data_IF_604258719655
#
_entry.id   IF_604258719655
#
_cell.length_a   1.000
_cell.length_b   1.000
_cell.length_c   1.000
_cell.angle_alpha   90.00
_cell.angle_beta   90.00
_cell.angle_gamma   90.00
#
_symmetry.space_group_name_H-M   'P 1'
#
loop_
_entity.id
_entity.type
_entity.pdbx_description
1 polymer ?
#
# COMPACT_ATOMS: atom_id res chain seq x y z
N UNK A 1 -11.47 -4.00 32.66
CA UNK A 1 -11.30 -3.38 31.14
C UNK A 1 -10.12 -2.45 31.75
N UNK A 2 -9.34 -2.59 31.18
CA UNK A 2 -8.34 -1.30 30.61
C UNK A 2 -8.57 -0.13 29.84
N UNK A 3 -8.45 0.81 30.04
CA UNK A 3 -9.61 2.21 29.64
C UNK A 3 -8.27 2.81 28.79
N UNK A 4 -7.79 2.42 27.53
CA UNK A 4 -7.33 3.91 26.74
C UNK A 4 -7.40 4.79 25.85
N UNK A 5 -6.52 5.62 25.46
CA UNK A 5 -7.05 6.56 24.41
C UNK A 5 -6.03 6.09 23.01
N UNK A 6 -6.89 5.04 22.04
CA UNK A 6 -5.79 5.13 20.78
C UNK A 6 -5.85 6.45 20.12
N UNK A 7 -4.32 6.43 19.61
CA UNK A 7 -4.17 7.39 18.29
C UNK A 7 -3.71 7.21 17.28
N UNK A 8 -3.81 7.40 15.99
CA UNK A 8 -3.03 7.40 15.02
C UNK A 8 -2.19 8.07 14.52
N UNK A 9 -0.96 7.00 14.31
CA UNK A 9 0.12 7.06 14.33
C UNK A 9 0.49 7.19 12.64
N UNK A 10 1.28 8.19 11.91
CA UNK A 10 1.49 8.32 10.46
C UNK A 10 2.79 8.32 10.35
N UNK A 11 3.20 7.55 9.44
CA UNK A 11 4.90 7.70 8.71
C UNK A 11 4.46 8.25 7.37
N UNK A 12 5.77 8.65 6.77
CA UNK A 12 5.91 9.46 5.82
C UNK A 12 5.88 8.49 4.32
N UNK A 13 5.06 8.90 3.22
CA UNK A 13 5.16 8.07 2.19
C UNK A 13 6.43 8.33 1.48
N UNK A 14 7.36 7.26 0.76
CA UNK A 14 8.55 7.31 0.06
C UNK A 14 8.43 6.74 -0.78
N UNK A 15 8.55 6.94 -2.09
CA UNK A 15 8.43 6.37 -3.56
C UNK A 15 9.90 6.40 -4.06
N UNK A 16 9.85 5.17 -4.85
CA UNK A 16 11.11 5.32 -5.87
C UNK A 16 10.18 5.18 -7.62
N UNK A 17 10.54 6.24 -8.66
CA UNK A 17 9.84 6.09 -9.57
C UNK A 17 10.85 5.26 -10.93
N UNK A 18 10.25 4.52 -11.60
CA UNK A 18 11.27 3.85 -12.55
C UNK A 18 9.77 3.84 -13.83
N UNK A 19 10.44 3.97 -14.93
CA UNK A 19 9.85 3.70 -16.26
C UNK A 19 10.03 2.11 -16.72
N UNK A 20 10.07 1.05 -15.81
CA UNK A 20 10.88 0.18 -16.48
C UNK A 20 9.52 -0.42 -17.02
N UNK A 21 9.76 -1.60 -18.26
CA UNK A 21 8.60 -1.90 -18.85
C UNK A 21 7.28 -3.20 -17.75
N UNK A 22 8.13 -3.91 -16.96
CA UNK A 22 7.09 -3.86 -16.07
C UNK A 22 6.32 -2.96 -15.55
N UNK A 23 6.81 -1.57 -14.75
CA UNK A 23 6.18 -1.04 -14.43
C UNK A 23 5.22 -0.15 -15.04
N UNK A 24 5.17 0.16 -16.20
CA UNK A 24 4.54 0.94 -17.32
C UNK A 24 3.21 -0.11 -18.15
N UNK A 25 3.63 -1.72 -17.52
CA UNK A 25 2.50 -2.20 -17.73
C UNK A 25 1.69 -2.09 -17.02
N UNK A 26 1.49 -1.84 -15.72
CA UNK A 26 0.58 -1.47 -14.87
C UNK A 26 0.00 -0.48 -15.10
N UNK A 27 0.26 0.22 -15.68
CA UNK A 27 -0.76 1.16 -16.93
C UNK A 27 -2.16 0.49 -17.29
N UNK A 28 -2.00 -0.35 -17.77
CA UNK A 28 -3.21 -0.92 -18.11
C UNK A 28 -4.53 -1.65 -16.67
N UNK A 29 -3.51 -1.65 -15.28
CA UNK A 29 -4.68 -2.02 -14.04
C UNK A 29 -4.94 -0.30 -13.93
N UNK A 30 -4.55 1.00 -14.68
CA UNK A 30 -5.24 2.01 -14.46
C UNK A 30 -6.41 2.46 -14.76
N UNK A 31 -7.74 2.53 -14.06
CA UNK A 31 -8.80 3.02 -14.81
C UNK A 31 -8.63 4.42 -15.32
N UNK A 32 -8.12 5.54 -14.94
CA UNK A 32 -7.72 6.38 -16.21
C UNK A 32 -7.50 6.38 -17.03
N UNK A 33 -6.52 5.37 -17.35
CA UNK A 33 -5.92 4.96 -18.64
C UNK A 33 -6.90 4.02 -19.61
N UNK A 34 -7.47 2.88 -18.27
CA UNK A 34 -7.92 2.26 -19.55
C UNK A 34 -9.37 3.28 -20.37
N UNK A 35 -9.70 4.53 -19.67
CA UNK A 35 -10.63 4.97 -19.98
C UNK A 35 -10.28 5.75 -21.27
N UNK A 36 -8.90 5.94 -21.42
CA UNK A 36 -8.57 6.59 -23.14
C UNK A 36 -9.27 5.83 -24.19
N UNK A 37 -9.13 4.33 -24.13
CA UNK A 37 -9.86 3.75 -24.67
C UNK A 37 -11.23 3.18 -24.96
N UNK A 38 -11.94 3.97 -23.76
CA UNK A 38 -13.33 3.48 -24.07
C UNK A 38 -14.20 4.78 -24.39
N UNK A 39 -15.10 4.18 -25.22
CA UNK A 39 -16.30 5.32 -25.61
C UNK A 39 -17.43 5.21 -25.07
N UNK A 40 -18.15 6.48 -24.69
CA UNK A 40 -19.52 6.41 -24.49
C UNK A 40 -20.38 7.12 -25.72
N UNK A 41 -19.85 6.49 -26.98
CA UNK A 41 -20.76 7.06 -28.18
C UNK A 41 -21.65 6.05 -28.27
N UNK A 42 -22.88 6.62 -28.81
CA UNK A 42 -24.13 5.34 -29.44
C UNK A 42 -23.95 4.84 -30.58
N UNK A 43 -23.38 5.97 -31.69
CA UNK A 43 -23.12 5.35 -32.81
C UNK A 43 -21.64 4.83 -32.92
N UNK A 44 -21.85 3.05 -33.42
CA UNK A 44 -21.02 2.83 -34.30
C UNK A 44 -19.79 2.76 -34.12
N UNK A 45 -19.85 3.82 -35.60
CA UNK A 45 -18.68 4.29 -36.23
C UNK A 45 -17.65 5.20 -35.36
N UNK A 46 -17.91 6.00 -34.55
CA UNK A 46 -17.75 7.52 -33.91
C UNK A 46 -17.36 6.24 -32.87
N UNK A 47 -17.93 5.37 -31.89
CA UNK A 47 -17.32 4.52 -30.84
C UNK A 47 -15.96 3.99 -31.52
N UNK A 48 -16.08 3.31 -32.49
CA UNK A 48 -15.09 2.73 -33.39
C UNK A 48 -13.64 3.36 -33.20
N UNK A 49 -13.69 4.59 -33.72
CA UNK A 49 -13.27 5.29 -33.96
C UNK A 49 -12.72 5.82 -33.00
N UNK A 50 -13.32 6.54 -31.53
CA UNK A 50 -12.78 7.04 -30.97
C UNK A 50 -11.85 6.02 -29.76
N UNK A 51 -12.05 4.85 -29.79
CA UNK A 51 -12.04 3.60 -29.12
C UNK A 51 -10.50 3.03 -29.65
N UNK A 52 -10.25 3.42 -31.05
CA UNK A 52 -9.00 2.97 -31.78
C UNK A 52 -8.02 4.18 -31.36
N UNK A 53 -8.31 5.43 -31.50
CA UNK A 53 -7.65 6.39 -31.12
C UNK A 53 -6.84 6.41 -29.64
N UNK A 54 -7.56 6.20 -28.89
CA UNK A 54 -7.49 5.97 -27.84
C UNK A 54 -6.60 4.77 -27.11
N UNK A 55 -6.54 3.90 -28.04
CA UNK A 55 -5.41 2.74 -28.06
C UNK A 55 -4.04 3.48 -28.82
N UNK A 56 -4.49 4.01 -30.09
CA UNK A 56 -3.27 5.31 -30.12
C UNK A 56 -2.41 5.80 -29.26
N UNK A 57 -3.38 6.72 -28.46
CA UNK A 57 -2.83 7.59 -26.79
C UNK A 57 -1.90 6.59 -25.99
N UNK A 58 -2.21 5.69 -25.69
CA UNK A 58 -2.07 4.70 -24.38
C UNK A 58 -0.85 3.53 -25.03
N UNK A 59 -0.41 3.47 -26.21
CA UNK A 59 0.33 3.35 -26.68
C UNK A 59 1.79 3.82 -27.45
N UNK A 60 1.27 5.47 -27.34
CA UNK A 60 2.55 6.47 -27.53
C UNK A 60 2.71 7.14 -26.09
N UNK A 61 1.92 7.03 -25.18
CA UNK A 61 2.48 7.40 -23.81
C UNK A 61 3.20 6.49 -23.65
N UNK A 62 2.87 4.75 -23.42
CA UNK A 62 4.16 3.56 -23.24
C UNK A 62 5.51 4.08 -23.64
N UNK A 63 5.71 4.44 -24.74
CA UNK A 63 6.78 5.03 -25.92
C UNK A 63 7.13 5.70 -25.23
N UNK A 64 6.42 6.98 -24.92
CA UNK A 64 7.47 7.64 -24.23
C UNK A 64 7.69 7.79 -23.06
N UNK A 65 7.05 7.08 -22.47
CA UNK A 65 7.68 6.70 -20.77
C UNK A 65 9.02 5.89 -20.65
N UNK A 66 9.13 4.94 -21.84
CA UNK A 66 10.20 4.64 -22.11
C UNK A 66 11.33 4.92 -21.77
N UNK A 67 11.35 5.96 -22.37
CA UNK A 67 12.64 6.71 -22.35
C UNK A 67 12.95 7.31 -20.93
N UNK A 68 12.11 6.83 -19.87
CA UNK A 68 12.84 7.07 -18.75
C UNK A 68 13.54 5.89 -18.01
N UNK A 69 13.14 4.86 -18.41
CA UNK A 69 13.13 3.34 -18.07
C UNK A 69 15.06 3.12 -17.74
N UNK A 70 15.93 3.93 -18.04
CA UNK A 70 17.36 3.64 -17.05
C UNK A 70 18.00 3.96 -15.85
N UNK A 71 16.89 5.19 -15.69
CA UNK A 71 16.95 6.01 -14.45
C UNK A 71 15.79 5.79 -13.54
N UNK A 72 16.31 5.19 -12.38
CA UNK A 72 15.64 5.21 -10.51
C UNK A 72 15.63 6.53 -10.14
N UNK A 73 14.22 7.00 -10.34
CA UNK A 73 14.17 8.27 -9.27
C UNK A 73 14.02 7.92 -7.98
N UNK A 74 14.54 8.56 -7.05
CA UNK A 74 14.20 8.46 -5.95
C UNK A 74 13.77 9.45 -4.69
N UNK A 75 13.58 10.92 -5.48
CA UNK A 75 13.22 12.02 -5.34
C UNK A 75 11.67 12.31 -6.53
N UNK A 76 10.47 12.66 -5.85
CA UNK A 76 9.57 12.87 -6.69
C UNK A 76 8.96 13.92 -7.55
N UNK A 77 9.94 15.48 -6.58
CA UNK A 77 10.26 16.55 -7.84
C UNK A 77 11.20 16.52 -8.86
N UNK A 78 12.59 15.64 -8.41
CA UNK A 78 12.97 15.47 -10.09
C UNK A 78 12.52 13.75 -10.66
N UNK A 79 11.99 13.19 -10.48
CA UNK A 79 10.99 12.46 -11.80
C UNK A 79 10.23 12.94 -11.71
N UNK A 80 9.29 14.40 -11.63
CA UNK A 80 8.27 15.02 -12.31
C UNK A 80 8.60 15.89 -13.20
N UNK A 81 10.14 16.50 -12.96
CA UNK A 81 10.74 17.46 -13.60
C UNK A 81 11.36 16.23 -14.81
N UNK A 82 12.07 15.20 -14.51
CA UNK A 82 12.40 14.43 -15.87
C UNK A 82 11.03 14.41 -16.64
N UNK A 83 9.92 13.47 -16.69
CA UNK A 83 8.46 13.40 -16.68
C UNK A 83 7.94 14.84 -17.66
N UNK A 84 7.86 15.75 -17.50
CA UNK A 84 7.94 17.02 -17.97
C UNK A 84 8.59 17.59 -19.24
N UNK A 85 9.64 16.58 -19.03
CA UNK A 85 11.20 17.28 -19.77
C UNK A 85 10.48 16.13 -21.10
N UNK A 86 9.85 14.94 -20.54
CA UNK A 86 9.72 13.99 -21.53
C UNK A 86 8.64 14.29 -22.67
N UNK A 87 7.57 14.39 -22.05
CA UNK A 87 6.07 14.80 -22.42
C UNK A 87 6.24 16.32 -23.03
N UNK A 88 7.17 17.10 -22.50
CA UNK A 88 7.00 18.22 -23.54
C UNK A 88 8.07 18.02 -25.07
N UNK A 89 8.92 17.32 -24.61
CA UNK A 89 9.77 17.37 -26.08
C UNK A 89 9.22 16.24 -26.75
N UNK A 90 8.39 15.56 -26.80
CA UNK A 90 7.77 15.20 -27.52
C UNK A 90 6.54 15.67 -28.43
N UNK A 91 6.04 16.84 -28.08
CA UNK A 91 5.43 17.78 -28.19
C UNK A 91 3.53 17.01 -28.55
N UNK A 92 2.90 18.10 -29.24
CA UNK A 92 1.72 17.66 -29.63
C UNK A 92 1.80 16.37 -30.69
N UNK A 93 2.72 15.51 -30.65
CA UNK A 93 2.69 14.27 -31.42
C UNK A 93 1.22 13.82 -31.55
N UNK A 94 0.23 13.79 -32.13
CA UNK A 94 -1.14 13.18 -32.50
C UNK A 94 -0.56 11.87 -32.54
N UNK A 95 -0.17 10.71 -31.41
CA UNK A 95 -2.01 10.66 -30.49
C UNK A 95 -2.13 10.79 -29.12
N UNK A 96 -1.05 11.89 -29.02
CA UNK A 96 -0.48 12.32 -27.34
C UNK A 96 -1.79 12.54 -26.54
N UNK A 97 -2.46 11.62 -25.61
CA UNK A 97 -3.36 12.52 -24.82
C UNK A 97 -3.17 13.22 -23.49
N UNK A 98 -4.05 14.35 -23.32
CA UNK A 98 -4.19 15.43 -22.23
C UNK A 98 -4.06 14.75 -21.12
N UNK A 99 -2.72 15.62 -20.56
CA UNK A 99 -2.04 14.75 -19.04
C UNK A 99 -3.03 15.49 -18.36
N UNK A 100 -4.35 14.91 -17.63
CA UNK A 100 -4.43 15.87 -16.34
C UNK A 100 -4.31 15.49 -15.29
N UNK A 101 -4.70 16.14 -14.23
CA UNK A 101 -4.26 15.31 -12.85
C UNK A 101 -4.88 14.12 -12.57
N UNK A 102 -5.99 13.92 -13.07
CA UNK A 102 -6.04 12.05 -12.58
C UNK A 102 -5.16 10.98 -13.59
N UNK A 103 -5.32 11.42 -14.99
CA UNK A 103 -3.85 10.17 -15.33
C UNK A 103 -2.61 10.89 -15.15
N UNK A 104 -2.27 11.65 -14.82
CA UNK A 104 -0.77 11.86 -14.11
C UNK A 104 -0.72 11.40 -13.05
N UNK A 105 -1.70 11.01 -12.20
CA UNK A 105 -1.82 10.52 -10.82
C UNK A 105 -1.62 8.98 -11.00
N UNK A 106 -2.71 8.48 -12.16
CA UNK A 106 -2.32 7.06 -12.41
C UNK A 106 -1.02 6.82 -13.08
N UNK A 107 -0.56 7.68 -13.92
CA UNK A 107 0.83 7.24 -14.16
C UNK A 107 1.80 7.40 -13.08
N UNK A 108 1.78 8.28 -12.27
CA UNK A 108 3.05 8.16 -11.20
C UNK A 108 2.82 6.94 -10.11
N UNK A 109 1.40 6.22 -10.00
CA UNK A 109 0.92 5.29 -9.17
C UNK A 109 1.71 3.96 -9.62
N UNK A 110 1.04 4.04 -11.08
CA UNK A 110 2.24 2.85 -11.65
C UNK A 110 3.83 2.47 -12.00
N UNK A 111 4.12 3.80 -11.74
CA UNK A 111 5.82 4.21 -12.00
C UNK A 111 6.08 4.13 -10.95
N UNK A 112 5.49 4.04 -9.79
CA UNK A 112 5.93 3.92 -8.74
C UNK A 112 6.26 2.57 -7.70
N UNK A 113 6.85 2.27 -6.76
CA UNK A 113 7.14 1.46 -5.58
C UNK A 113 7.62 2.25 -4.43
N UNK A 114 7.04 1.77 -2.87
CA UNK A 114 7.80 1.70 -2.19
C UNK A 114 9.09 1.78 -1.66
N UNK A 115 9.83 2.37 -0.91
CA UNK A 115 11.37 2.89 -1.00
C UNK A 115 11.61 3.43 0.11
N UNK A 116 11.79 2.64 1.16
CA UNK A 116 12.27 3.52 2.48
C UNK A 116 13.50 4.66 2.71
N UNK A 117 14.30 4.02 1.07
CA UNK A 117 15.44 4.92 0.94
C UNK A 117 15.31 6.07 0.10
N UNK A 118 14.09 6.26 0.17
CA UNK A 118 13.52 7.16 -1.00
C UNK A 118 13.40 9.00 -0.27
N UNK A 119 13.51 9.89 -0.69
CA UNK A 119 13.26 11.59 -0.36
C UNK A 119 11.73 11.08 0.19
N UNK A 120 11.04 11.41 1.45
CA UNK A 120 9.74 11.57 1.35
C UNK A 120 9.08 12.59 0.62
N UNK A 121 7.51 11.57 -0.20
CA UNK A 121 6.54 12.55 -0.85
C UNK A 121 6.26 13.11 0.30
N UNK A 122 6.08 14.59 -0.50
CA UNK A 122 4.98 16.14 -0.16
C UNK A 122 4.19 16.48 -0.44
N UNK A 123 3.09 16.50 0.10
CA UNK A 123 2.02 17.79 -0.84
C UNK A 123 2.24 19.10 -1.22
N UNK A 124 1.38 19.94 -1.77
CA UNK A 124 1.44 21.00 -2.38
C UNK A 124 1.90 21.98 -1.42
N UNK A 125 1.25 21.69 -0.11
CA UNK A 125 1.46 23.04 0.52
C UNK A 125 3.37 22.46 1.48
N UNK A 126 3.90 21.14 1.23
CA UNK A 126 5.23 21.28 1.66
C UNK A 126 5.31 20.00 2.46
N UNK A 127 3.73 19.38 3.52
CA UNK A 127 3.82 18.46 4.46
C UNK A 127 4.19 17.03 3.38
N UNK A 128 4.27 16.20 4.67
CA UNK A 128 4.84 14.69 4.07
C UNK A 128 3.34 14.04 4.00
N UNK A 129 3.03 13.35 3.07
CA UNK A 129 2.07 12.50 2.42
C UNK A 129 2.20 11.66 3.89
N UNK A 130 1.19 10.87 4.04
CA UNK A 130 1.22 9.71 5.03
C UNK A 130 0.79 8.20 4.21
N UNK A 131 1.52 7.37 4.33
CA UNK A 131 1.59 6.16 3.93
C UNK A 131 0.75 5.40 4.45
N UNK A 132 -0.51 4.73 4.15
CA UNK A 132 -1.64 4.03 4.65
C UNK A 132 -1.07 2.67 4.42
N UNK A 133 0.08 1.84 4.10
CA UNK A 133 0.47 0.65 4.90
C UNK A 133 1.28 0.60 5.92
N UNK A 134 1.73 2.43 6.43
CA UNK A 134 2.35 2.17 7.60
C UNK A 134 1.97 3.16 8.60
N UNK A 135 0.43 2.89 8.07
CA UNK A 135 -0.49 3.76 9.48
C UNK A 135 -0.61 2.83 10.35
N UNK A 136 -0.10 2.85 11.62
CA UNK A 136 -0.44 2.01 13.12
C UNK A 136 -1.30 2.92 13.73
N UNK A 137 -1.67 2.37 15.02
CA UNK A 137 -2.45 2.97 16.19
C UNK A 137 -1.30 2.35 17.72
N UNK A 138 -1.34 3.40 18.47
CA UNK A 138 -0.60 3.52 19.80
C UNK A 138 -2.09 3.31 20.98
N UNK A 139 -2.30 2.46 21.90
CA UNK A 139 -2.91 2.47 22.92
C UNK A 139 -2.26 2.86 23.89
N UNK A 140 -2.37 4.19 24.44
CA UNK A 140 -1.93 5.29 25.60
C UNK A 140 -3.06 4.95 26.56
N UNK A 141 -2.11 4.12 28.04
CA UNK A 141 -3.23 4.27 29.25
C UNK A 141 -3.76 5.48 29.55
N UNK A 142 -4.94 5.22 29.80
CA UNK A 142 -5.98 6.86 30.28
C UNK A 142 -5.56 7.39 31.30
N UNK A 143 -5.19 8.27 31.20
CA UNK A 143 -4.15 9.76 32.49
C UNK A 143 -2.77 9.78 31.91
N UNK A 144 -2.36 9.08 31.25
CA UNK A 144 -0.70 9.44 30.19
C UNK A 144 -1.33 10.74 29.45
N UNK A 145 -0.29 11.70 29.10
CA UNK A 145 -0.44 12.33 27.98
C UNK A 145 0.31 11.99 26.61
N UNK A 146 -0.49 12.19 25.88
CA UNK A 146 0.13 11.75 24.63
C UNK A 146 1.20 11.90 23.99
N UNK A 147 1.78 13.28 23.89
CA UNK A 147 3.10 13.75 23.52
C UNK A 147 4.34 13.10 24.30
N UNK A 148 4.10 12.94 25.57
CA UNK A 148 5.17 12.38 26.67
C UNK A 148 4.99 11.15 25.89
N UNK A 149 4.20 10.38 25.92
CA UNK A 149 4.04 8.34 25.23
C UNK A 149 5.05 8.64 23.99
N UNK A 150 3.90 9.37 23.16
CA UNK A 150 4.96 9.86 21.84
C UNK A 150 6.07 9.77 21.69
N UNK A 151 6.89 10.87 22.50
CA UNK A 151 8.23 10.52 22.32
C UNK A 151 8.96 9.73 22.87
N UNK A 152 8.67 9.02 24.18
CA UNK A 152 9.27 8.22 24.64
C UNK A 152 9.04 6.74 24.22
N UNK A 153 8.01 6.40 23.58
CA UNK A 153 7.86 5.04 23.00
C UNK A 153 7.92 4.90 21.52
N UNK A 154 7.40 6.20 20.93
CA UNK A 154 7.16 5.99 19.17
C UNK A 154 8.38 6.63 18.83
N UNK A 155 8.77 7.86 18.55
CA UNK A 155 10.05 8.42 18.07
C UNK A 155 10.71 7.85 18.29
N UNK A 156 11.38 7.42 19.51
CA UNK A 156 13.22 6.21 19.63
C UNK A 156 13.38 5.11 18.17
N UNK A 157 11.81 4.96 17.98
CA UNK A 157 12.36 3.91 17.13
C UNK A 157 11.32 3.98 15.62
N UNK A 158 11.10 4.99 15.32
CA UNK A 158 10.63 6.08 14.10
C UNK A 158 9.97 7.18 14.30
N UNK A 159 11.89 7.59 13.94
CA UNK A 159 11.81 9.06 14.15
C UNK A 159 11.38 10.41 12.91
N UNK A 160 10.58 9.92 12.41
CA UNK A 160 9.80 10.65 11.05
C UNK A 160 8.55 10.86 11.14
N UNK A 161 7.71 9.77 12.16
CA UNK A 161 6.57 9.78 12.23
C UNK A 161 5.61 10.86 13.27
N UNK A 162 4.74 10.98 13.45
CA UNK A 162 3.60 11.81 14.02
C UNK A 162 2.44 11.79 13.68
N UNK A 163 1.69 11.97 14.66
CA UNK A 163 0.14 11.69 15.41
C UNK A 163 -0.88 12.52 13.95
N UNK A 164 -1.55 11.83 13.96
CA UNK A 164 -2.79 12.58 12.81
C UNK A 164 -3.80 13.03 13.99
N UNK A 165 -3.33 14.46 13.79
CA UNK A 165 -4.54 15.24 14.50
C UNK A 165 -6.15 15.45 14.06
N UNK A 166 -6.15 14.75 13.13
CA UNK A 166 -7.18 14.93 12.44
C UNK A 166 -8.68 13.66 12.93
N UNK A 167 -7.64 12.93 13.75
CA UNK A 167 -8.47 12.07 14.42
C UNK A 167 -9.01 12.51 15.58
N UNK A 168 -10.52 12.19 16.45
CA UNK A 168 -10.36 13.17 17.64
C UNK A 168 -11.79 12.13 17.85
N UNK A 169 -11.89 11.94 19.04
CA UNK A 169 -13.18 11.54 20.01
C UNK A 169 -14.17 12.31 19.71
N UNK A 170 -15.37 11.57 19.64
CA UNK A 170 -16.76 12.21 19.69
C UNK A 170 -17.55 12.88 20.47
N UNK A 171 -16.87 12.71 21.91
CA UNK A 171 -17.36 13.29 23.16
C UNK A 171 -16.81 14.30 23.85
N UNK A 172 -15.35 14.35 23.94
CA UNK A 172 -14.69 15.92 24.08
C UNK A 172 -13.41 16.47 22.77
N UNK A 173 -13.68 16.05 21.73
CA UNK A 173 -13.40 16.34 20.57
C UNK A 173 -11.71 16.43 20.68
N UNK A 174 -10.85 15.54 21.66
CA UNK A 174 -9.21 15.33 21.41
C UNK A 174 -9.36 14.32 20.87
N UNK A 175 -7.62 14.70 20.54
CA UNK A 175 -7.05 13.50 19.84
C UNK A 175 -7.20 12.44 20.14
N UNK A 176 -7.31 11.62 19.33
CA UNK A 176 -7.71 10.20 19.64
C UNK A 176 -8.91 9.47 19.47
N UNK A 177 -9.02 8.32 20.10
CA UNK A 177 -10.44 7.23 20.54
C UNK A 177 -10.30 6.79 21.89
N UNK A 178 -11.05 6.93 22.49
CA UNK A 178 -11.45 6.89 23.92
C UNK A 178 -11.89 5.24 24.32
N UNK A 179 -10.93 4.48 24.43
CA UNK A 179 -11.78 3.09 24.26
C UNK A 179 -11.95 1.95 25.67
N UNK A 180 -12.40 0.97 25.84
CA UNK A 180 -12.40 0.46 26.98
C UNK A 180 -11.70 -1.05 26.36
N UNK A 181 -10.49 -1.87 26.72
CA UNK A 181 -9.97 -3.12 26.49
C UNK A 181 -10.66 -4.09 27.49
N UNK A 182 -11.71 -5.55 27.30
CA UNK A 182 -11.97 -6.14 28.00
C UNK A 182 -11.17 -7.36 27.12
N UNK A 183 -9.79 -8.13 27.88
CA UNK A 183 -9.26 -8.98 27.69
C UNK A 183 -9.86 -10.13 27.37
N UNK A 184 -10.77 -10.89 26.63
CA UNK A 184 -11.00 -11.90 26.90
C UNK A 184 -11.03 -13.34 27.33
N UNK A 185 -9.19 -13.83 26.73
CA UNK A 185 -8.58 -14.60 27.46
C UNK A 185 -8.03 -14.55 29.15
N UNK A 186 -7.87 -13.14 29.31
CA UNK A 186 -7.78 -13.20 30.66
C UNK A 186 -8.96 -13.69 31.95
N UNK A 187 -10.39 -13.69 31.22
CA UNK A 187 -11.35 -13.47 31.70
C UNK A 187 -12.10 -15.06 31.34
N UNK A 188 -12.32 -15.17 30.58
CA UNK A 188 -13.05 -16.27 29.82
C UNK A 188 -12.48 -17.52 29.35
N UNK A 189 -11.01 -17.39 29.15
CA UNK A 189 -9.93 -18.61 28.59
C UNK A 189 -10.13 -19.97 30.25
N UNK A 190 -11.16 -20.65 29.76
CA UNK A 190 -10.47 -22.15 30.49
C UNK A 190 -9.32 -22.99 29.56
N UNK A 191 -8.45 -23.07 30.94
CA UNK A 191 -7.08 -23.58 30.39
C UNK A 191 -7.87 -25.57 29.91
N UNK A 192 -7.86 -26.00 28.65
CA UNK A 192 -7.88 -27.75 28.62
C UNK A 192 -6.25 -27.70 28.73
N UNK A 193 -6.18 -28.58 29.63
CA UNK A 193 -5.04 -29.40 29.53
C UNK A 193 -4.79 -30.28 27.94
N UNK A 194 -3.99 -30.42 27.31
CA UNK A 194 -3.54 -31.22 26.53
C UNK A 194 -3.65 -32.90 26.95
N UNK A 195 -4.29 -33.65 25.74
CA UNK A 195 -4.22 -34.97 26.32
C UNK A 195 -2.61 -35.49 27.13
N UNK A 196 -3.12 -36.55 27.86
CA UNK A 196 -1.50 -37.03 28.41
C UNK A 196 -0.66 -37.68 27.48
N UNK A 197 0.59 -37.24 27.88
CA UNK A 197 1.59 -38.12 27.04
C UNK A 197 1.71 -39.38 26.44
N UNK A 198 1.06 -40.48 27.43
CA UNK A 198 1.21 -41.63 27.62
C UNK A 198 0.19 -42.01 26.17
N UNK A 199 -1.14 -40.80 26.08
CA UNK A 199 -2.01 -41.35 24.86
C UNK A 199 -1.15 -40.56 23.20
N UNK A 200 0.02 -39.43 23.61
CA UNK A 200 0.21 -39.78 22.39
C UNK A 200 1.44 -40.31 22.23
N UNK A 201 2.17 -41.19 23.18
CA UNK A 201 2.99 -41.99 23.19
C UNK A 201 2.18 -43.49 22.41
N UNK A 202 1.31 -43.71 22.31
CA UNK A 202 0.88 -44.97 22.03
C UNK A 202 0.22 -44.75 20.88
N UNK A 203 -0.34 -43.54 20.21
CA UNK A 203 -0.74 -42.84 18.56
C UNK A 203 0.79 -42.94 18.11
N UNK A 204 1.81 -42.82 18.41
CA UNK A 204 2.71 -42.39 17.70
C UNK A 204 3.34 -43.87 17.63
N UNK A 205 3.29 -44.78 18.69
CA UNK A 205 3.58 -46.46 18.30
C UNK A 205 2.93 -47.46 17.60
N UNK A 206 1.10 -46.41 17.09
CA UNK A 206 0.54 -47.20 16.10
C UNK A 206 0.82 -46.81 14.85
N UNK A 207 0.82 -45.43 14.94
CA UNK A 207 1.29 -44.84 13.32
C UNK A 207 2.86 -45.27 12.73
N UNK A 208 3.41 -45.51 13.40
CA UNK A 208 5.03 -46.46 13.60
C UNK A 208 4.87 -47.61 13.25
N UNK A 209 3.72 -48.25 13.77
CA UNK A 209 3.40 -50.21 13.38
C UNK A 209 3.00 -49.86 11.86
N UNK A 210 1.71 -48.96 12.01
CA UNK A 210 1.04 -48.71 10.33
C UNK A 210 1.71 -48.46 9.38
N UNK A 211 2.76 -47.18 9.37
CA UNK A 211 3.50 -47.17 8.34
C UNK A 211 4.95 -48.43 8.20
N UNK A 212 5.25 -49.30 9.21
CA UNK A 212 6.21 -49.94 8.48
C UNK A 212 5.54 -51.29 7.79
N UNK A 213 4.16 -51.66 8.08
CA UNK A 213 3.44 -52.58 7.23
C UNK A 213 2.86 -52.01 6.19
N UNK A 214 2.50 -50.93 5.76
CA UNK A 214 2.43 -49.92 4.40
C UNK A 214 3.14 -50.15 3.92
N UNK A 215 4.67 -49.83 4.07
CA UNK A 215 6.10 -49.81 3.81
C UNK A 215 6.57 -51.35 3.12
N UNK A 216 6.08 -52.78 4.25
CA UNK A 216 6.05 -54.06 3.66
C UNK A 216 5.44 -54.54 2.43
N UNK A 217 3.76 -54.19 2.34
CA UNK A 217 2.98 -54.38 1.03
C UNK A 217 3.48 -53.80 -0.02
N UNK A 218 4.35 -52.14 -0.15
CA UNK A 218 4.52 -52.07 -1.13
C UNK A 218 6.10 -52.39 -1.82
N UNK A 219 6.89 -53.10 -0.81
CA UNK A 219 8.40 -53.46 -0.69
C UNK A 219 8.71 -54.81 -1.21
N UNK A 220 7.43 -55.73 -0.39
CA UNK A 220 7.31 -57.26 -0.94
C UNK A 220 5.86 -57.60 -2.37
#
# INVERSE_FOLDING_TARGET
ASKSCSITVERPLRLNFLASPERIARLDEQTAFQNLAKSKKRNPKEKSAEEELGRQQQEALKQILAELAETLYKDREQFEEAFDKVINSAGPLDPLPKINATLRKAILNALSERDETASICRDKDGHPEADRELRDNENIPLGQDIWDYFDSEVKPHIDDAWVDKGVLDHKDIEIGKVGYEINFNRYFYQYEPHRPLEEIEADIKSLESEIVDMLREVTG
#
